data_IF_167333246621
#
_entry.id   IF_167333246621
#
_cell.length_a   1.000
_cell.length_b   1.000
_cell.length_c   1.000
_cell.angle_alpha   90.00
_cell.angle_beta   90.00
_cell.angle_gamma   90.00
#
_symmetry.space_group_name_H-M   'P 1'
#
loop_
_entity.id
_entity.type
_entity.pdbx_description
1 polymer ?
#
# COMPACT_ATOMS: atom_id res chain seq x y z
N UNK A 1 -2.30 1.28 25.99
CA UNK A 1 -2.34 1.60 24.76
C UNK A 1 -3.02 0.72 24.17
N UNK A 2 -2.90 -0.86 24.32
CA UNK A 2 -3.69 -2.23 24.03
C UNK A 2 -5.87 -1.77 24.02
N UNK A 3 -5.80 -0.78 25.00
CA UNK A 3 -7.42 -1.10 25.17
C UNK A 3 -7.74 0.06 23.71
N UNK A 4 -7.28 1.50 23.81
CA UNK A 4 -7.35 2.13 22.43
C UNK A 4 -7.20 1.19 21.51
N UNK A 5 -5.96 0.81 21.19
CA UNK A 5 -5.90 0.16 19.92
C UNK A 5 -6.96 -0.90 19.45
N UNK A 6 -7.37 -1.86 20.57
CA UNK A 6 -8.97 -2.16 20.48
C UNK A 6 -9.76 -1.97 20.10
N UNK A 7 -10.18 -1.03 20.62
CA UNK A 7 -11.17 0.37 20.22
C UNK A 7 -11.26 0.65 19.03
N UNK A 8 -10.14 1.03 18.74
CA UNK A 8 -9.82 1.54 17.35
C UNK A 8 -9.94 0.74 15.76
N UNK A 9 -9.54 -1.09 16.31
CA UNK A 9 -9.71 -1.72 15.59
C UNK A 9 -11.27 -2.24 15.30
N UNK A 10 -11.75 -1.65 16.53
CA UNK A 10 -13.09 -2.29 15.54
C UNK A 10 -14.21 -0.98 15.18
N UNK A 11 -13.96 -0.14 14.92
CA UNK A 11 -14.34 1.34 14.23
C UNK A 11 -13.66 1.24 12.92
N UNK A 12 -12.34 1.34 12.94
CA UNK A 12 -11.53 1.04 11.48
C UNK A 12 -11.00 -0.39 11.15
N UNK A 13 -12.14 -0.88 10.61
CA UNK A 13 -11.45 -2.34 10.28
C UNK A 13 -10.46 -2.16 8.59
N UNK A 14 -9.18 -2.73 8.91
CA UNK A 14 -8.49 -2.87 8.03
C UNK A 14 -8.10 -4.18 7.72
N UNK A 15 -8.34 -4.26 6.23
CA UNK A 15 -7.72 -5.86 5.33
C UNK A 15 -6.34 -5.91 5.33
N UNK A 16 -5.17 -6.39 5.76
CA UNK A 16 -3.51 -6.25 4.97
C UNK A 16 -3.70 -6.90 3.96
N UNK A 17 -3.28 -6.90 2.83
CA UNK A 17 -2.85 -7.87 2.17
C UNK A 17 -1.63 -7.89 1.82
N UNK A 18 -0.80 -9.10 1.65
CA UNK A 18 0.93 -9.00 1.41
C UNK A 18 1.28 -9.36 0.10
N UNK A 19 2.13 -8.99 -0.63
CA UNK A 19 2.54 -9.73 -1.87
C UNK A 19 3.70 -10.01 -1.47
N UNK A 20 4.02 -10.94 -1.58
CA UNK A 20 4.83 -12.06 -1.24
C UNK A 20 5.63 -13.20 -2.54
N UNK A 21 6.28 -13.94 -2.36
CA UNK A 21 6.59 -15.13 -3.26
C UNK A 21 6.66 -16.97 -2.60
N UNK A 22 7.02 -17.83 -2.93
CA UNK A 22 7.47 -19.47 -1.90
C UNK A 22 8.55 -19.00 -1.67
N UNK A 23 9.80 -18.34 -2.51
CA UNK A 23 10.83 -18.33 -1.81
C UNK A 23 10.79 -17.22 -0.71
N UNK A 24 9.84 -16.69 -0.57
CA UNK A 24 10.12 -15.33 1.05
C UNK A 24 9.18 -15.88 2.31
N UNK A 25 8.32 -16.94 1.59
CA UNK A 25 7.23 -17.53 2.97
C UNK A 25 7.88 -17.62 4.47
N UNK A 26 8.81 -17.97 3.85
CA UNK A 26 9.79 -18.88 5.57
C UNK A 26 10.94 -17.64 5.50
N UNK A 27 11.16 -16.62 4.81
CA UNK A 27 12.32 -15.78 4.72
C UNK A 27 11.76 -14.26 5.18
N UNK A 28 10.76 -13.71 4.95
CA UNK A 28 10.26 -12.43 5.14
C UNK A 28 8.70 -12.25 5.76
N UNK A 29 7.80 -13.12 5.19
CA UNK A 29 6.33 -12.96 5.34
C UNK A 29 6.32 -13.84 6.84
N UNK A 30 6.97 -14.98 6.96
CA UNK A 30 6.47 -14.95 8.54
C UNK A 30 6.65 -14.47 9.37
N UNK A 31 7.93 -13.20 9.71
CA UNK A 31 7.91 -12.08 10.06
C UNK A 31 7.01 -10.97 10.27
N UNK A 32 6.03 -10.94 8.83
CA UNK A 32 5.41 -9.80 8.95
C UNK A 32 3.78 -10.87 9.86
N UNK A 33 3.58 -11.69 9.54
CA UNK A 33 2.74 -12.66 10.25
C UNK A 33 3.20 -12.57 11.84
N UNK A 34 4.09 -12.73 12.26
CA UNK A 34 4.95 -13.20 13.63
C UNK A 34 4.82 -11.90 14.13
N UNK A 35 4.37 -10.32 13.49
CA UNK A 35 4.94 -8.93 13.83
C UNK A 35 3.56 -8.25 13.82
N UNK A 36 3.52 -7.45 13.00
CA UNK A 36 2.71 -6.11 12.95
C UNK A 36 1.53 -6.81 12.17
N UNK A 37 1.70 -7.64 11.43
CA UNK A 37 0.29 -8.13 10.07
C UNK A 37 -0.66 -8.52 11.40
N UNK A 38 -0.09 -9.59 12.24
CA UNK A 38 -1.53 -9.85 13.44
C UNK A 38 -2.43 -8.93 14.05
N UNK A 39 -1.77 -7.34 13.99
CA UNK A 39 -2.24 -6.15 14.38
C UNK A 39 -3.63 -5.81 13.26
N UNK A 40 -3.51 -6.11 11.73
CA UNK A 40 -4.87 -6.31 11.18
C UNK A 40 -6.38 -6.86 11.07
N UNK A 41 -7.08 -6.36 10.98
CA UNK A 41 -8.53 -6.61 10.88
C UNK A 41 -8.51 -8.82 10.48
N UNK A 42 -8.14 -8.48 9.32
CA UNK A 42 -7.90 -9.57 8.05
C UNK A 42 -6.77 -9.14 7.49
N UNK A 43 -5.20 -10.63 7.74
CA UNK A 43 -4.42 -10.69 6.81
C UNK A 43 -4.11 -11.71 5.90
N UNK A 44 -3.82 -11.61 4.70
CA UNK A 44 -3.75 -12.40 3.49
C UNK A 44 -2.35 -12.47 2.98
N UNK A 45 -1.44 -13.22 2.52
CA UNK A 45 -0.53 -13.44 1.79
C UNK A 45 -0.39 -14.05 0.35
N UNK A 46 -0.74 -12.77 -0.64
CA UNK A 46 -0.83 -13.54 -1.88
C UNK A 46 -0.03 -13.88 -2.77
N UNK A 47 0.12 -14.68 -3.09
CA UNK A 47 1.29 -15.73 -3.69
C UNK A 47 1.08 -16.58 -4.82
N UNK A 48 1.68 -17.46 -5.84
CA UNK A 48 2.21 -18.75 -6.25
C UNK A 48 2.06 -19.85 -6.04
N UNK A 49 2.17 -19.41 -4.92
CA UNK A 49 1.69 -21.00 -4.39
C UNK A 49 1.30 -21.30 -3.00
N UNK A 50 0.45 -22.22 -2.73
CA UNK A 50 -0.16 -22.41 -1.41
C UNK A 50 1.31 -22.59 0.04
N UNK A 51 0.73 -22.35 0.88
CA UNK A 51 1.53 -22.04 2.33
C UNK A 51 1.04 -22.26 3.45
N UNK A 52 0.92 -23.50 4.34
CA UNK A 52 -0.52 -23.92 5.20
C UNK A 52 0.28 -23.43 7.00
N UNK A 53 1.54 -22.41 7.06
CA UNK A 53 2.11 -21.97 7.71
C UNK A 53 1.42 -20.46 7.71
N UNK A 54 1.34 -20.07 6.70
CA UNK A 54 0.62 -19.01 6.45
C UNK A 54 -0.57 -18.53 5.92
N UNK A 55 -1.62 -17.53 5.91
CA UNK A 55 -3.10 -17.50 5.79
C UNK A 55 -2.87 -17.08 3.73
N UNK A 56 -2.32 -18.14 3.35
CA UNK A 56 -1.98 -17.68 1.59
C UNK A 56 -3.03 -17.82 0.87
N UNK A 57 -3.32 -16.86 0.10
CA UNK A 57 -4.22 -16.79 -1.19
C UNK A 57 -3.19 -17.56 -2.62
N UNK A 58 -3.07 -18.72 -3.04
CA UNK A 58 -2.99 -18.53 -4.55
C UNK A 58 -3.12 -18.24 -5.17
N UNK A 59 -2.68 -17.15 -5.82
CA UNK A 59 -2.81 -16.16 -6.79
C UNK A 59 -2.54 -17.06 -8.40
N UNK A 60 -3.72 -16.79 -9.95
CA UNK A 60 -3.62 -17.99 -10.59
C UNK A 60 -2.43 -17.39 -11.97
N UNK A 61 -1.37 -16.48 -11.53
CA UNK A 61 -0.40 -15.70 -12.00
C UNK A 61 0.91 -16.34 -11.45
N UNK A 62 2.08 -16.22 -12.35
CA UNK A 62 3.18 -16.55 -12.85
C UNK A 62 4.47 -15.79 -11.56
N UNK A 63 5.50 -16.20 -11.23
CA UNK A 63 5.65 -15.29 -10.10
C UNK A 63 6.49 -14.44 -10.85
N UNK A 64 7.44 -13.16 -10.52
CA UNK A 64 8.36 -12.47 -11.33
C UNK A 64 8.38 -10.67 -11.21
N UNK A 65 9.36 -10.07 -11.66
CA UNK A 65 8.64 -8.47 -11.30
C UNK A 65 7.54 -7.89 -12.38
N UNK A 66 7.73 -8.92 -13.85
CA UNK A 66 7.41 -8.67 -14.77
C UNK A 66 5.86 -8.60 -14.74
N UNK A 67 5.58 -9.69 -13.59
CA UNK A 67 3.88 -10.13 -12.97
C UNK A 67 3.27 -9.52 -12.02
N UNK A 68 4.11 -8.37 -11.75
CA UNK A 68 3.22 -7.68 -10.12
C UNK A 68 2.01 -6.76 -10.47
N UNK A 69 1.87 -6.41 -11.74
CA UNK A 69 0.62 -6.14 -11.99
C UNK A 69 -0.38 -6.90 -11.99
N UNK A 70 -0.42 -8.08 -12.70
CA UNK A 70 -1.27 -9.18 -12.89
C UNK A 70 -1.58 -9.41 -10.96
N UNK A 71 -0.57 -9.82 -10.64
CA UNK A 71 -0.65 -10.49 -9.02
C UNK A 71 -1.63 -9.59 -8.23
N UNK A 72 -1.27 -8.22 -9.07
CA UNK A 72 -2.40 -6.96 -7.70
C UNK A 72 -3.59 -6.77 -7.89
N UNK A 73 -4.10 -7.10 -9.49
CA UNK A 73 -5.14 -7.15 -9.94
C UNK A 73 -6.10 -8.35 -9.37
N UNK A 74 -5.18 -9.11 -9.42
CA UNK A 74 -5.95 -10.60 -8.81
C UNK A 74 -5.76 -10.66 -7.89
N UNK A 75 -5.73 -10.39 -6.67
CA UNK A 75 -4.89 -9.80 -5.32
C UNK A 75 -6.19 -8.85 -4.78
N UNK A 76 -6.68 -8.38 -5.70
CA UNK A 76 -7.89 -7.16 -5.14
C UNK A 76 -9.37 -7.66 -5.84
N UNK A 77 -8.69 -8.22 -6.82
CA UNK A 77 -10.51 -9.24 -6.95
C UNK A 77 -10.52 -10.06 -5.66
N UNK A 78 -9.87 -10.92 -5.66
CA UNK A 78 -10.41 -11.69 -4.47
C UNK A 78 -10.40 -11.17 -3.30
N UNK A 79 -9.85 -10.09 -2.94
CA UNK A 79 -10.71 -9.51 -1.39
C UNK A 79 -11.83 -8.86 -1.31
N UNK A 80 -12.02 -8.10 -3.11
CA UNK A 80 -13.38 -7.78 -3.24
C UNK A 80 -14.24 -8.75 -3.35
N UNK A 81 -13.82 -9.88 -3.75
CA UNK A 81 -14.82 -11.12 -4.16
C UNK A 81 -15.27 -12.09 -2.63
N UNK A 82 -14.51 -11.98 -1.83
CA UNK A 82 -14.22 -12.64 -0.48
C UNK A 82 -14.42 -11.89 0.91
N UNK A 83 -14.11 -10.54 0.92
CA UNK A 83 -13.65 -10.10 1.65
C UNK A 83 -13.99 -8.36 2.01
N UNK A 84 -14.56 -7.86 1.08
CA UNK A 84 -15.30 -6.93 0.84
C UNK A 84 -16.22 -6.23 1.79
N UNK A 85 -16.92 -6.93 2.51
CA UNK A 85 -18.09 -6.48 3.40
C UNK A 85 -17.65 -6.88 5.06
N UNK A 86 -16.24 -6.92 5.09
CA UNK A 86 -15.35 -7.59 6.22
C UNK A 86 -14.64 -6.43 6.31
N UNK A 87 -14.45 -5.67 5.94
CA UNK A 87 -13.22 -4.76 5.99
C UNK A 87 -13.83 -3.30 5.52
N UNK A 88 -13.18 -2.19 5.68
CA UNK A 88 -13.65 -1.27 5.56
C UNK A 88 -12.54 -0.23 4.77
N UNK A 89 -11.42 -0.92 5.05
CA UNK A 89 -9.96 -0.23 3.96
C UNK A 89 -9.04 -1.59 3.94
N UNK A 90 -8.67 -1.12 2.77
CA UNK A 90 -8.10 -2.63 1.93
C UNK A 90 -6.18 -1.77 1.49
N UNK A 91 -5.07 -2.49 2.26
CA UNK A 91 -4.07 -2.39 2.35
C UNK A 91 -3.18 -2.66 1.60
N UNK A 92 -2.11 -2.66 0.60
CA UNK A 92 -1.43 -3.62 0.00
C UNK A 92 -0.10 -3.06 0.59
N UNK A 93 0.23 -4.39 1.17
CA UNK A 93 1.93 -3.75 1.45
C UNK A 93 2.95 -4.99 0.48
N UNK A 94 4.06 -4.68 0.61
CA UNK A 94 4.77 -5.70 0.50
C UNK A 94 5.55 -6.75 1.72
N UNK A 95 6.57 -7.91 1.61
CA UNK A 95 7.01 -8.81 2.74
C UNK A 95 8.16 -8.25 2.94
N UNK A 96 8.38 -6.91 2.79
CA UNK A 96 9.39 -6.40 3.45
C UNK A 96 9.32 -5.08 4.04
N UNK A 97 7.68 -4.86 4.41
CA UNK A 97 7.38 -3.28 4.75
C UNK A 97 7.09 -3.41 6.25
N UNK A 98 7.27 -2.86 6.88
CA UNK A 98 6.75 -2.66 8.57
C UNK A 98 6.04 -1.35 8.51
N UNK A 99 4.68 -1.80 9.22
CA UNK A 99 3.65 -0.86 9.42
C UNK A 99 3.31 -0.99 10.94
N UNK A 100 3.06 0.30 11.67
CA UNK A 100 2.36 0.95 12.97
C UNK A 100 0.72 0.68 12.46
N UNK A 101 0.15 0.07 12.87
CA UNK A 101 -1.34 -0.67 12.38
C UNK A 101 -2.10 0.69 12.60
N UNK A 102 -1.86 0.53 14.32
CA UNK A 102 -2.56 1.84 15.01
C UNK A 102 -2.60 3.02 14.37
N UNK A 103 -1.24 3.41 13.86
CA UNK A 103 -1.07 5.11 13.73
C UNK A 103 -1.66 5.20 12.17
N UNK A 104 -1.71 4.01 11.20
CA UNK A 104 -2.78 3.79 10.01
C UNK A 104 -4.21 3.94 10.36
N UNK A 105 -4.66 3.40 11.64
CA UNK A 105 -5.97 3.89 12.10
C UNK A 105 -6.41 4.73 12.52
N UNK A 106 -5.48 5.59 12.87
CA UNK A 106 -5.35 6.84 13.42
C UNK A 106 -5.63 7.76 12.38
N UNK A 107 -4.72 7.56 11.33
CA UNK A 107 -5.16 8.82 10.17
C UNK A 107 -6.27 8.30 9.11
N UNK A 108 -6.67 6.92 9.42
CA UNK A 108 -7.93 6.44 8.76
C UNK A 108 -9.01 6.82 8.98
N UNK A 109 -9.05 6.96 10.61
CA UNK A 109 -10.77 7.56 11.29
C UNK A 109 -11.05 8.94 10.55
N UNK A 110 -10.74 9.92 10.07
CA UNK A 110 -10.81 11.44 9.82
C UNK A 110 -12.10 10.99 8.47
N UNK A 111 -11.81 10.28 7.54
CA UNK A 111 -12.05 9.61 6.61
C UNK A 111 -13.24 8.98 6.18
N UNK A 112 -14.65 9.43 5.07
CA UNK A 112 -15.72 8.10 5.17
C UNK A 112 -15.09 7.04 4.33
N UNK A 113 -15.17 6.01 4.05
CA UNK A 113 -14.71 4.74 3.39
C UNK A 113 -15.66 4.93 2.02
N UNK A 114 -17.04 5.31 2.09
CA UNK A 114 -17.84 5.86 0.98
C UNK A 114 -17.08 6.63 0.14
N UNK A 115 -16.18 7.45 0.68
CA UNK A 115 -15.95 8.38 -0.50
C UNK A 115 -14.65 7.76 -1.55
N UNK A 116 -14.21 8.28 -2.91
CA UNK A 116 -13.48 7.03 -3.37
C UNK A 116 -12.13 7.51 -3.40
N UNK A 117 -11.36 7.37 -2.45
CA UNK A 117 -10.03 7.63 -2.25
C UNK A 117 -9.10 6.35 -1.99
N UNK A 118 -7.95 7.00 -2.09
CA UNK A 118 -6.26 6.09 -1.85
C UNK A 118 -5.38 6.63 -1.02
N UNK A 119 -4.65 6.05 0.06
CA UNK A 119 -3.07 6.84 0.52
C UNK A 119 -2.22 6.54 0.23
N UNK A 120 -1.13 6.98 0.83
CA UNK A 120 0.14 6.43 0.77
C UNK A 120 1.63 6.90 0.62
N UNK A 121 2.76 7.01 -0.13
CA UNK A 121 3.75 7.86 -0.71
C UNK A 121 3.47 8.08 -1.96
N UNK A 122 2.98 9.31 -2.29
CA UNK A 122 2.74 9.97 -3.78
C UNK A 122 3.87 10.51 -4.24
N UNK A 123 3.80 10.09 -5.29
CA UNK A 123 5.05 10.15 -6.52
C UNK A 123 4.24 11.10 -7.52
N UNK A 124 5.13 11.92 -8.13
CA UNK A 124 4.18 12.58 -9.00
C UNK A 124 5.01 12.62 -10.41
N UNK A 125 5.54 11.34 -10.93
CA UNK A 125 5.43 11.14 -12.87
C UNK A 125 4.66 10.59 -13.12
N UNK A 126 4.09 10.10 -14.25
CA UNK A 126 3.80 9.01 -15.37
C UNK A 126 2.05 9.13 -14.76
N UNK A 127 1.34 10.23 -13.85
CA UNK A 127 -0.24 10.31 -13.43
C UNK A 127 -0.35 11.55 -13.20
N UNK A 128 -1.32 12.26 -13.56
CA UNK A 128 -1.53 13.49 -13.58
C UNK A 128 -2.21 13.65 -12.07
N UNK A 129 -2.69 12.97 -10.89
CA UNK A 129 -2.61 13.51 -9.45
C UNK A 129 -1.52 12.37 -9.19
N UNK A 130 -0.78 12.33 -9.80
CA UNK A 130 0.33 11.60 -8.77
C UNK A 130 -0.39 9.34 -8.77
N UNK A 131 0.78 9.11 -8.68
CA UNK A 131 0.46 7.50 -7.89
C UNK A 131 1.53 7.17 -6.22
N UNK A 132 1.06 6.40 -5.72
CA UNK A 132 1.65 5.54 -4.51
C UNK A 132 2.51 4.83 -4.62
N UNK A 133 3.67 5.24 -4.09
CA UNK A 133 4.89 4.10 -4.40
C UNK A 133 4.30 2.67 -3.98
N UNK A 134 4.84 1.63 -4.63
CA UNK A 134 4.41 -0.09 -4.20
C UNK A 134 4.90 -0.63 -2.89
N UNK A 135 5.89 0.07 -2.65
CA UNK A 135 7.15 -0.08 -1.71
C UNK A 135 6.45 -0.38 -0.21
N UNK A 136 6.13 1.49 -0.55
CA UNK A 136 5.64 2.45 0.96
C UNK A 136 4.14 1.35 1.02
N UNK A 137 3.84 0.53 0.66
CA UNK A 137 2.24 0.27 0.97
C UNK A 137 1.33 0.92 0.31
N UNK A 138 0.10 1.32 0.09
CA UNK A 138 -0.75 1.96 -0.36
C UNK A 138 -2.36 1.11 -0.02
N UNK A 139 -3.01 2.57 0.70
CA UNK A 139 -4.42 1.95 1.26
C UNK A 139 -5.51 2.36 0.46
N UNK A 140 -6.73 1.38 0.04
CA UNK A 140 -7.75 2.04 -1.07
C UNK A 140 -8.89 1.72 0.41
N UNK A 141 -9.86 2.80 -0.01
CA UNK A 141 -11.18 3.30 0.89
C UNK A 141 -12.15 1.90 0.39
N UNK A 142 -12.87 1.72 0.66
CA UNK A 142 -14.18 0.75 0.56
C UNK A 142 -14.56 1.04 -1.36
N UNK A 143 -15.12 2.19 -1.44
CA UNK A 143 -15.62 2.73 -2.48
C UNK A 143 -14.25 2.86 -3.60
N UNK A 144 -13.04 3.37 -3.40
CA UNK A 144 -11.71 2.50 -4.44
C UNK A 144 -11.43 1.76 -4.26
N UNK A 145 -11.94 0.57 -3.95
CA UNK A 145 -11.46 -1.17 -4.53
C UNK A 145 -12.91 -1.35 -5.03
N UNK A 146 -14.10 -0.69 -4.58
CA UNK A 146 -15.15 -1.52 -5.85
C UNK A 146 -15.19 -0.65 -7.32
N UNK A 147 -14.69 0.48 -7.40
CA UNK A 147 -14.73 1.27 -8.59
C UNK A 147 -13.36 0.89 -9.04
N UNK A 148 -11.87 0.65 -8.34
CA UNK A 148 -11.09 -0.43 -8.74
C UNK A 148 -11.46 -1.90 -9.68
N UNK A 149 -12.42 -2.81 -9.04
CA UNK A 149 -12.47 -3.97 -9.29
C UNK A 149 -13.72 -3.96 -10.48
N UNK A 150 -14.59 -3.08 -10.35
CA UNK A 150 -16.06 -3.12 -10.91
C UNK A 150 -15.81 -1.93 -12.10
N UNK A 151 -15.23 -1.36 -12.03
CA UNK A 151 -14.81 -0.59 -13.19
C UNK A 151 -13.65 -0.12 -14.23
N UNK A 152 -12.58 0.05 -13.12
CA UNK A 152 -11.45 -0.26 -13.74
C UNK A 152 -11.12 -1.31 -14.48
N UNK A 153 -10.42 -2.68 -13.72
CA UNK A 153 -10.37 -3.81 -14.13
C UNK A 153 -11.22 -4.03 -15.45
N UNK A 154 -12.58 -4.22 -15.22
CA UNK A 154 -13.34 -4.45 -16.29
C UNK A 154 -13.50 -4.25 -17.67
N UNK A 155 -12.70 -2.75 -17.69
CA UNK A 155 -12.43 -1.82 -18.79
C UNK A 155 -10.95 -1.50 -19.22
N UNK A 156 -10.76 -1.91 -20.73
CA UNK A 156 -9.49 -1.98 -21.60
C UNK A 156 -8.96 -0.81 -21.42
N UNK A 157 -10.19 0.31 -21.67
CA UNK A 157 -9.85 1.58 -21.66
C UNK A 157 -9.22 2.51 -20.61
N UNK A 158 -9.29 1.97 -19.51
CA UNK A 158 -9.37 2.53 -18.33
C UNK A 158 -7.92 1.80 -17.25
N UNK A 159 -7.94 0.51 -17.73
CA UNK A 159 -6.92 -0.16 -17.24
C UNK A 159 -6.33 -0.98 -18.04
N UNK A 160 -4.92 -1.59 -18.00
CA UNK A 160 -4.15 -1.61 -18.83
C UNK A 160 -4.51 -3.50 -18.27
N UNK A 161 -4.78 -4.04 -19.48
CA UNK A 161 -5.38 -5.63 -19.51
C UNK A 161 -3.91 -6.62 -19.36
N UNK A 162 -2.80 -6.13 -19.78
CA UNK A 162 -1.49 -7.08 -19.91
C UNK A 162 -1.44 -7.32 -18.57
N UNK A 163 0.01 -7.94 -18.28
CA UNK A 163 0.58 -8.13 -17.21
C UNK A 163 1.74 -7.40 -16.82
N UNK A 164 2.59 -6.38 -17.88
CA UNK A 164 3.23 -5.57 -17.71
C UNK A 164 2.91 -4.09 -17.58
N UNK A 165 4.41 -3.49 -17.08
CA UNK A 165 4.15 -2.20 -16.43
C UNK A 165 4.17 -2.05 -15.15
N UNK A 166 4.78 -1.30 -14.32
CA UNK A 166 5.08 -0.70 -13.17
C UNK A 166 3.98 -0.65 -11.98
N UNK A 167 3.78 -1.86 -11.56
CA UNK A 167 2.64 -2.09 -10.32
C UNK A 167 1.92 -0.96 -10.09
N UNK A 168 2.90 0.03 -9.42
CA UNK A 168 2.13 1.41 -8.50
C UNK A 168 2.05 2.54 -9.38
N UNK A 169 2.65 2.46 -10.45
CA UNK A 169 2.25 3.11 -11.74
C UNK A 169 0.57 3.16 -12.28
N UNK A 170 0.70 1.37 -12.81
CA UNK A 170 -0.75 1.20 -13.48
C UNK A 170 -1.82 1.31 -12.31
N UNK A 171 -1.45 0.71 -11.19
CA UNK A 171 -2.39 1.00 -9.91
C UNK A 171 -3.04 2.88 -10.13
N UNK A 172 -1.83 3.53 -9.87
CA UNK A 172 -2.45 5.27 -10.07
C UNK A 172 -3.10 5.62 -11.13
N UNK A 173 -2.88 5.26 -12.56
CA UNK A 173 -3.28 4.95 -13.70
C UNK A 173 -5.28 4.87 -13.82
N UNK A 174 -5.21 3.42 -13.27
CA UNK A 174 -6.53 2.59 -13.28
C UNK A 174 -7.68 3.30 -12.11
N UNK A 175 -6.80 3.75 -11.39
CA UNK A 175 -7.85 4.82 -9.96
C UNK A 175 -8.17 6.33 -10.43
N UNK A 176 -7.06 7.18 -11.11
CA UNK A 176 -7.19 7.77 -11.66
C UNK A 176 -8.43 8.00 -12.42
N UNK A 177 -8.30 6.73 -13.78
CA UNK A 177 -9.41 6.67 -15.04
C UNK A 177 -10.98 6.60 -14.10
N UNK A 178 -10.45 6.17 -12.75
CA UNK A 178 -12.68 5.79 -12.88
C UNK A 178 -12.68 6.95 -11.04
N UNK A 179 -12.11 8.07 -11.09
CA UNK A 179 -12.25 9.31 -10.07
C UNK A 179 -12.14 8.49 -8.93
N UNK A 180 -10.82 8.06 -8.38
CA UNK A 180 -10.22 7.37 -6.94
C UNK A 180 -9.45 8.60 -7.01
N UNK A 181 -9.65 9.46 -5.81
CA UNK A 181 -8.68 10.37 -5.67
C UNK A 181 -7.22 10.02 -4.61
N UNK A 182 -6.52 10.41 -5.25
CA UNK A 182 -4.57 10.67 -4.43
C UNK A 182 -4.69 11.63 -3.41
N UNK A 183 -5.12 10.61 -2.43
CA UNK A 183 -4.95 12.29 -1.14
C UNK A 183 -3.69 12.23 -0.38
N UNK A 184 -3.41 13.23 0.42
CA UNK A 184 -2.44 13.18 1.10
C UNK A 184 -2.26 12.89 2.11
N UNK A 185 -1.76 11.84 2.58
CA UNK A 185 -1.46 11.20 4.19
C UNK A 185 -0.82 11.48 4.80
N UNK A 186 0.50 13.09 5.20
CA UNK A 186 1.12 13.87 5.89
C UNK A 186 -0.04 14.37 7.01
N UNK A 187 0.76 14.30 8.07
CA UNK A 187 0.43 14.86 9.20
C UNK A 187 -0.14 16.61 9.30
N UNK A 188 -0.65 16.94 10.56
CA UNK A 188 -0.95 18.11 10.31
C UNK A 188 0.27 19.23 10.82
N UNK A 189 1.24 18.71 10.10
CA UNK A 189 2.70 19.39 10.53
C UNK A 189 3.58 18.90 8.84
N UNK A 190 2.61 18.58 8.24
CA UNK A 190 3.36 18.08 6.75
C UNK A 190 4.24 16.74 7.05
N UNK A 191 4.58 16.01 8.06
CA UNK A 191 5.53 15.17 8.16
C UNK A 191 4.87 13.81 7.32
N UNK A 192 5.52 13.24 6.56
CA UNK A 192 5.18 12.10 5.74
C UNK A 192 4.83 11.00 6.92
N UNK A 193 3.61 9.72 6.60
CA UNK A 193 3.87 8.30 7.31
C UNK A 193 3.44 7.28 6.21
N UNK A 194 4.44 7.64 5.12
CA UNK A 194 4.50 6.29 4.21
C UNK A 194 5.79 6.40 3.26
N UNK A 195 6.59 5.75 3.72
CA UNK A 195 8.35 5.78 3.73
C UNK A 195 8.48 5.09 2.61
N UNK A 196 9.01 4.96 1.00
CA UNK A 196 9.25 3.61 0.22
C UNK A 196 10.65 3.12 0.42
N UNK A 197 11.50 3.95 1.61
CA UNK A 197 13.44 3.37 1.42
C UNK A 197 13.02 3.11 3.03
N UNK A 198 14.01 2.33 3.73
CA UNK A 198 14.37 1.89 4.71
C UNK A 198 14.47 3.19 5.88
N UNK A 199 14.31 3.12 7.52
CA UNK A 199 14.37 4.06 7.94
C UNK A 199 15.54 4.87 8.05
N UNK A 200 16.73 4.10 8.13
CA UNK A 200 17.78 4.72 8.16
C UNK A 200 17.90 5.48 6.59
N UNK A 201 17.41 5.85 5.53
CA UNK A 201 17.15 6.94 4.82
C UNK A 201 16.20 8.23 5.15
N UNK A 202 15.34 8.09 6.04
CA UNK A 202 14.37 9.15 6.45
C UNK A 202 14.64 9.77 7.63
N UNK A 203 15.39 8.92 8.53
CA UNK A 203 15.82 9.44 10.32
C UNK A 203 17.25 9.70 10.39
N UNK A 204 18.11 9.27 9.30
CA UNK A 204 19.62 9.68 9.30
C UNK A 204 19.73 11.07 8.35
N UNK A 205 20.30 12.09 8.48
CA UNK A 205 21.02 12.74 7.87
C UNK A 205 22.00 12.55 6.79
N UNK A 206 22.05 12.74 5.62
CA UNK A 206 23.23 12.45 4.57
C UNK A 206 23.07 10.94 4.04
N UNK A 207 22.72 10.00 3.98
CA UNK A 207 22.16 9.22 3.88
C UNK A 207 21.89 9.12 1.94
N UNK A 208 20.72 9.99 1.95
CA UNK A 208 20.01 10.21 0.68
C UNK A 208 20.64 11.27 -0.27
N UNK A 209 21.58 11.37 -1.66
CA UNK A 209 22.02 12.02 -2.13
C UNK A 209 20.77 13.09 -2.72
N UNK A 210 20.79 14.91 -2.62
CA UNK A 210 20.11 15.08 -2.34
C UNK A 210 19.58 15.26 -4.11
N UNK A 211 20.23 15.33 -5.29
CA UNK A 211 20.03 15.04 -6.35
C UNK A 211 19.74 13.40 -6.75
N UNK A 212 19.18 12.98 -5.82
CA UNK A 212 18.64 11.34 -5.97
C UNK A 212 17.47 11.47 -6.31
N UNK A 213 17.08 10.72 -7.20
CA UNK A 213 15.59 10.84 -8.62
C UNK A 213 14.46 10.42 -7.02
N UNK A 214 14.53 10.04 -5.95
CA UNK A 214 13.48 10.29 -5.03
C UNK A 214 12.71 11.72 -4.92
N UNK A 215 13.98 12.56 -4.91
CA UNK A 215 13.71 13.84 -4.26
C UNK A 215 12.71 14.52 -6.10
N UNK A 216 12.99 14.24 -6.31
CA UNK A 216 12.17 14.90 -7.88
C UNK A 216 11.23 14.13 -8.24
N UNK A 217 10.79 12.87 -8.05
CA UNK A 217 9.72 12.12 -7.80
C UNK A 217 8.33 12.50 -6.68
N UNK A 218 9.29 12.61 -5.42
CA UNK A 218 8.04 13.16 -4.53
C UNK A 218 7.00 13.61 -4.63
N UNK A 219 5.64 13.82 -4.03
CA UNK A 219 4.46 14.89 -4.59
C UNK A 219 4.86 15.61 -3.60
N UNK A 220 4.69 15.89 -2.38
CA UNK A 220 5.22 16.99 -1.49
C UNK A 220 6.75 17.13 -1.11
N UNK A 221 6.96 18.82 -1.11
CA UNK A 221 8.46 19.19 -1.35
C UNK A 221 8.77 18.58 0.39
N UNK A 222 10.18 17.93 0.66
CA UNK A 222 10.37 17.48 1.85
C UNK A 222 11.76 18.61 2.16
N UNK A 223 11.83 18.94 3.60
CA UNK A 223 12.95 20.06 4.02
C UNK A 223 13.66 18.88 4.41
N UNK A 224 15.30 19.55 3.45
CA UNK A 224 16.15 18.39 4.19
C UNK A 224 16.66 19.16 5.72
N UNK A 225 16.42 18.20 6.72
CA UNK A 225 16.69 18.84 7.93
C UNK A 225 18.40 18.79 7.96
N UNK A 226 19.31 19.63 7.88
CA UNK A 226 20.70 20.03 7.83
C UNK A 226 21.62 20.05 9.44
N UNK A 227 21.21 19.03 9.85
CA UNK A 227 22.01 18.96 11.11
C UNK A 227 23.38 19.76 11.49
N UNK A 228 23.10 21.20 12.04
CA UNK A 228 23.73 22.36 12.77
C UNK A 228 24.57 21.65 13.46
N UNK A 229 25.55 20.97 13.30
CA UNK A 229 26.33 20.34 14.45
C UNK A 229 27.86 20.61 13.65
N UNK A 230 27.95 22.30 14.20
CA UNK A 230 29.34 22.51 13.96
C UNK A 230 30.03 22.23 15.91
N UNK A 231 30.83 20.77 15.95
CA UNK A 231 31.55 20.39 16.72
C UNK A 231 32.61 21.20 16.61
#
# INVERSE_FOLDING_TARGET
EDVEAKKMAKKVRVLCWIMTNPKHHKKKAVHVKATWGSRCNILLFMSSENDTSLPTVKLPVKEGRDYLWSKTKEAFKYVYEHHFEEADWFFKADDDTYVIVENLRYMLSAYNTSDPMYFGCRFKPFVKQGFMSGGAGYVLSREGLKRFVEQAISDETKCRQDHGGAEDVEMGKCLENVGVKAMDSRDTFGRGRFFPYMPEYHLIPGPIDPDFWYWKYVYYPSELVRTLYSW
#
